data_IF_231015207724
#
_entry.id   IF_231015207724
#
_cell.length_a   1.000
_cell.length_b   1.000
_cell.length_c   1.000
_cell.angle_alpha   90.00
_cell.angle_beta   90.00
_cell.angle_gamma   90.00
#
_symmetry.space_group_name_H-M   'P 1'
#
loop_
_entity.id
_entity.type
_entity.pdbx_description
1 polymer ?
#
# COMPACT_ATOMS: atom_id res chain seq x y z
N UNK A 1 25.02 75.11 -17.50
CA UNK A 1 25.53 73.62 -17.68
C UNK A 1 26.93 73.68 -18.23
N UNK A 2 27.87 72.98 -17.64
CA UNK A 2 29.35 73.58 -17.95
C UNK A 2 29.78 71.96 -18.95
N UNK A 3 30.00 72.81 -20.49
CA UNK A 3 30.15 71.93 -21.64
C UNK A 3 31.97 71.97 -21.50
N UNK A 4 32.04 70.31 -20.74
CA UNK A 4 33.50 69.38 -20.41
C UNK A 4 33.59 68.92 -22.26
N UNK A 5 35.02 69.13 -22.71
CA UNK A 5 35.66 68.41 -23.86
C UNK A 5 35.82 67.08 -23.60
N UNK A 6 36.76 67.08 -22.43
CA UNK A 6 36.92 65.49 -22.10
C UNK A 6 36.43 64.04 -21.73
N UNK A 7 35.20 64.70 -21.19
CA UNK A 7 34.13 63.85 -20.24
C UNK A 7 32.54 64.54 -21.21
N UNK A 8 32.17 63.47 -21.94
CA UNK A 8 30.61 63.63 -22.39
C UNK A 8 29.57 62.73 -21.41
N UNK A 9 29.36 63.93 -20.23
CA UNK A 9 27.70 63.73 -19.68
C UNK A 9 27.10 63.06 -20.28
N UNK A 10 26.71 63.33 -21.17
CA UNK A 10 25.06 62.86 -21.75
C UNK A 10 25.35 61.58 -22.25
N UNK A 11 26.56 61.07 -22.97
CA UNK A 11 27.20 59.75 -23.11
C UNK A 11 27.12 58.59 -21.80
N UNK A 12 27.67 59.59 -20.84
CA UNK A 12 27.95 58.00 -19.69
C UNK A 12 26.38 58.25 -19.29
N UNK A 13 25.17 59.16 -19.14
CA UNK A 13 23.82 58.73 -18.70
C UNK A 13 23.00 58.05 -19.67
N UNK A 14 23.49 58.03 -20.65
CA UNK A 14 22.75 56.85 -21.77
C UNK A 14 23.62 55.28 -22.11
N UNK A 15 24.53 55.49 -21.73
CA UNK A 15 25.48 54.22 -21.17
C UNK A 15 25.17 53.60 -20.00
N UNK A 16 24.89 54.50 -19.10
CA UNK A 16 24.64 53.80 -17.65
C UNK A 16 22.74 52.90 -18.19
N UNK A 17 21.96 53.69 -18.94
CA UNK A 17 21.07 53.32 -18.99
C UNK A 17 20.54 52.32 -20.21
N UNK A 18 21.40 52.05 -20.92
CA UNK A 18 21.50 50.85 -21.55
C UNK A 18 22.10 49.58 -21.15
N UNK A 19 23.01 49.98 -20.34
CA UNK A 19 23.14 48.67 -18.77
C UNK A 19 21.83 48.39 -18.31
N UNK A 20 20.99 49.10 -17.84
CA UNK A 20 20.08 48.46 -16.78
C UNK A 20 18.98 47.92 -18.28
N UNK A 21 18.51 48.89 -19.14
CA UNK A 21 17.74 48.18 -20.55
C UNK A 21 18.52 46.45 -20.50
N UNK A 22 19.64 46.40 -20.83
CA UNK A 22 20.51 45.09 -21.28
C UNK A 22 19.97 44.20 -20.26
N UNK A 23 19.88 44.56 -18.58
CA UNK A 23 20.31 43.82 -17.70
C UNK A 23 18.60 42.98 -17.65
N UNK A 24 17.68 44.26 -17.87
CA UNK A 24 16.31 43.58 -17.75
C UNK A 24 15.81 43.03 -18.49
N UNK A 25 16.44 42.95 -20.22
CA UNK A 25 15.86 42.56 -21.10
C UNK A 25 16.26 41.03 -20.71
N UNK A 26 17.57 40.72 -20.31
CA UNK A 26 18.84 39.80 -19.95
C UNK A 26 18.03 38.68 -19.21
N UNK A 27 17.75 39.04 -17.90
CA UNK A 27 16.53 38.61 -17.29
C UNK A 27 14.98 38.24 -17.80
N UNK A 28 14.58 38.91 -18.62
CA UNK A 28 13.41 38.36 -19.55
C UNK A 28 13.64 37.52 -20.37
N UNK A 29 14.34 37.79 -21.16
CA UNK A 29 14.84 36.47 -21.89
C UNK A 29 15.02 34.99 -20.81
N UNK A 30 15.79 34.95 -19.62
CA UNK A 30 16.33 33.53 -19.09
C UNK A 30 14.99 33.53 -18.06
N UNK A 31 13.56 34.21 -18.26
CA UNK A 31 12.46 33.73 -17.11
C UNK A 31 11.85 33.12 -18.56
N UNK A 32 11.54 33.87 -19.90
CA UNK A 32 11.17 33.06 -20.98
C UNK A 32 11.73 31.78 -21.37
N UNK A 33 13.02 31.35 -21.38
CA UNK A 33 13.56 30.82 -21.65
C UNK A 33 13.37 29.26 -20.33
N UNK A 34 13.42 29.27 -19.12
CA UNK A 34 13.00 28.52 -17.71
C UNK A 34 11.75 28.70 -17.61
N UNK A 35 10.78 29.08 -18.50
CA UNK A 35 9.69 29.53 -18.03
C UNK A 35 9.13 29.48 -16.55
N UNK A 36 10.00 30.02 -15.54
CA UNK A 36 9.89 30.20 -14.09
C UNK A 36 9.78 32.08 -13.80
N UNK A 37 9.35 32.14 -12.99
CA UNK A 37 9.18 33.53 -12.52
C UNK A 37 10.39 34.01 -12.07
N UNK A 38 10.67 32.98 -10.96
CA UNK A 38 12.28 33.16 -10.01
C UNK A 38 12.66 31.93 -10.61
N UNK A 39 14.26 32.44 -10.91
CA UNK A 39 15.24 31.70 -11.58
C UNK A 39 16.28 31.45 -9.77
N UNK A 40 16.80 32.42 -9.57
CA UNK A 40 17.24 32.73 -7.97
C UNK A 40 16.60 33.53 -6.98
N UNK A 41 17.47 33.27 -5.96
CA UNK A 41 17.44 33.59 -4.68
C UNK A 41 17.57 35.01 -4.77
N UNK A 42 18.21 35.80 -6.00
CA UNK A 42 18.31 37.63 -6.18
C UNK A 42 17.15 37.93 -6.80
N UNK A 43 16.06 37.09 -7.48
CA UNK A 43 15.01 38.06 -7.65
C UNK A 43 14.01 37.63 -6.33
N UNK A 44 13.30 36.42 -5.88
CA UNK A 44 12.66 36.15 -4.39
C UNK A 44 13.65 35.35 -3.50
N UNK A 45 14.08 35.46 -2.81
CA UNK A 45 14.40 34.60 -1.47
C UNK A 45 13.52 33.63 -0.95
N UNK A 46 12.41 34.76 -0.78
CA UNK A 46 11.50 34.20 0.07
C UNK A 46 10.22 33.31 -1.06
N UNK A 47 10.03 34.18 -1.97
CA UNK A 47 9.53 32.60 -2.84
C UNK A 47 9.87 31.65 -3.19
N UNK A 48 11.43 31.87 -3.82
CA UNK A 48 12.03 30.73 -4.16
C UNK A 48 11.87 29.70 -2.89
N UNK A 49 11.76 29.90 -1.83
CA UNK A 49 11.84 29.16 -0.37
C UNK A 49 10.76 28.19 -0.24
N UNK A 50 9.61 28.82 -0.59
CA UNK A 50 7.86 28.42 -0.38
C UNK A 50 8.03 27.60 -2.53
N UNK A 51 8.34 27.87 -3.22
CA UNK A 51 8.51 26.75 -3.96
C UNK A 51 9.09 25.64 -4.11
N UNK A 52 10.50 25.86 -3.47
CA UNK A 52 11.40 25.00 -3.34
C UNK A 52 10.76 23.51 -2.35
N UNK A 53 9.99 24.16 -1.03
CA UNK A 53 9.42 23.33 0.05
C UNK A 53 7.74 22.93 -0.60
N UNK A 54 7.55 23.26 -1.74
CA UNK A 54 6.12 23.09 -2.34
C UNK A 54 6.76 21.74 -3.77
N UNK A 55 7.75 22.08 -3.55
CA UNK A 55 8.57 21.27 -5.00
C UNK A 55 8.72 19.45 -4.08
N UNK A 56 9.71 20.10 -2.98
CA UNK A 56 9.85 18.81 -2.06
C UNK A 56 8.76 18.27 -1.86
N UNK A 57 7.54 19.01 -0.83
CA UNK A 57 5.84 18.26 -1.37
C UNK A 57 5.43 17.14 -2.06
N UNK A 58 5.65 17.96 -3.29
CA UNK A 58 5.40 17.18 -4.50
C UNK A 58 5.76 16.22 -5.21
N UNK A 59 6.92 16.25 -4.64
CA UNK A 59 7.82 14.87 -4.81
C UNK A 59 7.20 13.97 -3.80
N UNK A 60 7.47 14.14 -2.84
CA UNK A 60 7.22 13.61 -1.58
C UNK A 60 6.15 12.74 -2.10
N UNK A 61 4.99 13.68 -2.00
CA UNK A 61 3.53 12.72 -2.37
C UNK A 61 3.41 11.95 -3.76
N UNK A 62 4.71 12.33 -4.65
CA UNK A 62 4.34 11.10 -6.18
C UNK A 62 5.19 9.93 -5.60
N UNK A 63 5.82 9.83 -4.51
CA UNK A 63 6.82 8.58 -4.05
C UNK A 63 5.61 8.25 -3.18
N UNK A 64 4.77 9.14 -2.36
CA UNK A 64 3.65 8.17 -1.52
C UNK A 64 2.44 7.75 -2.08
N UNK A 65 2.27 8.27 -3.49
CA UNK A 65 0.93 7.34 -4.50
C UNK A 65 1.74 6.30 -4.97
N UNK A 66 2.81 6.01 -5.12
CA UNK A 66 3.37 4.99 -5.49
C UNK A 66 3.59 3.73 -4.24
N UNK A 67 3.73 4.27 -3.04
CA UNK A 67 4.26 3.26 -1.85
C UNK A 67 2.65 2.96 -2.05
N UNK A 68 1.54 3.93 -2.10
CA UNK A 68 -0.03 3.72 -1.78
C UNK A 68 -0.46 2.24 -2.70
N UNK A 69 0.07 2.85 -3.76
CA UNK A 69 -0.38 1.86 -5.28
C UNK A 69 0.29 0.30 -4.92
N UNK A 70 1.82 0.25 -4.44
CA UNK A 70 2.42 -1.02 -3.91
C UNK A 70 1.44 -1.48 -2.68
N UNK A 71 0.93 -0.59 -1.53
CA UNK A 71 0.53 -1.20 -0.52
C UNK A 71 -0.97 -1.82 -1.05
N UNK A 72 -1.89 -0.83 -2.03
CA UNK A 72 -3.25 -2.19 -2.74
C UNK A 72 -2.97 -2.91 -2.94
N UNK A 73 -1.85 -3.36 -3.80
CA UNK A 73 -1.32 -4.42 -5.05
C UNK A 73 -1.11 -5.75 -3.83
N UNK A 74 -0.53 -5.28 -3.05
CA UNK A 74 0.44 -5.88 -1.81
C UNK A 74 -1.07 -7.27 -0.78
N UNK A 75 -2.06 -6.04 -0.29
CA UNK A 75 -3.35 -6.23 -0.05
C UNK A 75 -4.63 -7.28 -1.14
N UNK A 76 -4.64 -6.79 -2.25
CA UNK A 76 -5.40 -7.48 -3.24
C UNK A 76 -4.62 -8.44 -2.98
N UNK A 77 -3.56 -9.04 -3.44
CA UNK A 77 -3.06 -10.37 -3.20
C UNK A 77 -3.06 -11.41 -2.01
N UNK A 78 -2.95 -10.72 -1.09
CA UNK A 78 -3.55 -11.27 0.42
C UNK A 78 -5.03 -11.38 0.11
N UNK A 79 -6.00 -10.74 -0.01
CA UNK A 79 -7.57 -10.98 -0.81
C UNK A 79 -8.00 -11.88 -0.95
N UNK A 80 -7.21 -11.89 -2.32
CA UNK A 80 -7.33 -13.02 -3.34
C UNK A 80 -7.10 -14.68 -2.46
N UNK A 81 -5.61 -14.60 -2.12
CA UNK A 81 -5.11 -15.82 -1.32
C UNK A 81 -6.55 -16.08 -0.19
N UNK A 82 -6.93 -14.95 0.58
CA UNK A 82 -8.10 -15.42 1.64
C UNK A 82 -9.61 -15.71 0.80
N UNK A 83 -10.14 -14.87 -0.09
CA UNK A 83 -11.24 -15.94 -0.79
C UNK A 83 -10.80 -17.32 -1.14
N UNK A 84 -9.69 -17.27 -1.57
CA UNK A 84 -9.33 -19.25 -2.24
C UNK A 84 -9.84 -20.07 -1.01
N UNK A 85 -8.61 -19.43 0.44
CA UNK A 85 -8.88 -20.50 1.56
C UNK A 85 -10.57 -20.03 1.55
N UNK A 86 -11.26 -19.13 1.75
CA UNK A 86 -12.68 -19.55 2.15
C UNK A 86 -13.41 -20.42 1.26
N UNK A 87 -13.03 -20.48 -0.21
CA UNK A 87 -13.56 -21.38 -1.01
C UNK A 87 -13.18 -23.10 -0.44
N UNK A 88 -11.68 -23.41 -0.17
CA UNK A 88 -11.46 -24.57 0.42
C UNK A 88 -12.22 -24.79 1.43
N UNK A 89 -12.48 -23.96 2.65
CA UNK A 89 -13.47 -24.02 3.92
C UNK A 89 -14.67 -24.66 3.62
N UNK A 90 -15.57 -23.94 2.82
CA UNK A 90 -16.74 -24.31 2.05
C UNK A 90 -17.04 -25.46 1.61
N UNK A 91 -16.02 -25.68 1.14
CA UNK A 91 -15.84 -27.22 0.86
C UNK A 91 -15.45 -28.31 1.58
N UNK A 92 -14.63 -27.91 2.51
CA UNK A 92 -14.39 -28.98 3.42
C UNK A 92 -15.38 -29.47 4.54
N UNK A 93 -16.70 -27.96 4.78
CA UNK A 93 -17.89 -28.26 5.23
C UNK A 93 -18.61 -28.44 4.80
N UNK A 94 -18.51 -28.61 3.32
CA UNK A 94 -19.25 -29.84 2.82
C UNK A 94 -19.18 -31.05 2.87
N UNK A 95 -18.01 -31.36 2.45
CA UNK A 95 -17.56 -32.91 2.91
C UNK A 95 -17.34 -33.32 4.60
N UNK A 96 -17.43 -32.61 5.60
CA UNK A 96 -17.91 -32.66 6.68
C UNK A 96 -19.13 -33.19 6.74
N UNK A 97 -20.09 -32.45 6.69
CA UNK A 97 -21.70 -32.71 6.33
C UNK A 97 -21.74 -33.92 5.73
N UNK A 98 -21.55 -34.39 4.32
CA UNK A 98 -21.63 -35.61 3.70
C UNK A 98 -21.13 -36.34 4.53
N UNK A 99 -19.87 -36.62 5.11
CA UNK A 99 -19.51 -38.43 6.12
C UNK A 99 -20.40 -38.20 7.26
N UNK A 100 -20.45 -36.92 7.76
CA UNK A 100 -21.63 -37.53 8.02
C UNK A 100 -22.66 -38.07 8.58
N UNK A 101 -23.16 -38.14 7.12
CA UNK A 101 -24.54 -38.97 6.92
C UNK A 101 -24.83 -40.24 7.20
N UNK A 102 -25.48 -40.80 8.34
CA UNK A 102 -25.51 -42.34 8.47
C UNK A 102 -25.50 -43.55 7.20
N UNK A 103 -25.33 -42.83 5.98
CA UNK A 103 -25.96 -43.58 4.82
C UNK A 103 -24.90 -44.29 3.93
N UNK A 104 -23.55 -43.36 4.48
CA UNK A 104 -22.11 -43.88 3.78
C UNK A 104 -21.37 -44.80 4.65
N UNK A 105 -20.72 -45.99 4.30
CA UNK A 105 -19.84 -47.26 4.41
C UNK A 105 -18.74 -46.32 5.11
N UNK A 106 -17.96 -47.07 5.79
CA UNK A 106 -16.96 -46.99 6.34
C UNK A 106 -15.41 -46.50 5.18
N UNK A 107 -16.07 -47.28 4.02
CA UNK A 107 -15.14 -47.13 3.29
C UNK A 107 -15.09 -46.01 2.09
N UNK A 108 -16.67 -45.26 2.21
CA UNK A 108 -16.78 -44.13 1.18
C UNK A 108 -16.43 -42.88 2.13
N UNK A 109 -16.38 -42.86 3.85
CA UNK A 109 -16.19 -42.06 4.96
C UNK A 109 -14.51 -42.21 4.54
N UNK A 110 -13.73 -43.20 4.76
CA UNK A 110 -12.52 -42.76 4.00
C UNK A 110 -11.79 -41.81 3.12
N UNK A 111 -12.77 -42.02 1.97
CA UNK A 111 -12.11 -41.62 0.69
C UNK A 111 -12.63 -40.10 0.96
N UNK A 112 -14.09 -39.65 1.62
CA UNK A 112 -14.17 -38.25 1.96
C UNK A 112 -13.09 -37.82 3.05
N UNK A 113 -12.13 -38.45 3.96
CA UNK A 113 -11.42 -38.35 4.70
C UNK A 113 -10.38 -37.75 4.05
N UNK A 114 -9.96 -38.84 3.30
CA UNK A 114 -8.44 -38.59 2.01
C UNK A 114 -8.50 -36.90 1.59
N UNK A 115 -9.98 -37.03 1.08
CA UNK A 115 -10.35 -35.40 -0.18
C UNK A 115 -10.40 -34.40 0.77
N UNK A 116 -10.82 -34.46 2.45
CA UNK A 116 -10.77 -33.51 3.11
C UNK A 116 -9.21 -32.94 3.74
N UNK A 117 -7.78 -34.23 4.11
CA UNK A 117 -7.03 -34.38 4.24
C UNK A 117 -6.08 -32.82 3.42
N UNK A 118 -6.75 -33.58 2.23
CA UNK A 118 -5.91 -32.73 0.69
C UNK A 118 -6.16 -31.80 0.91
N UNK A 119 -7.20 -30.85 0.94
CA UNK A 119 -8.05 -29.58 1.18
C UNK A 119 -7.35 -29.05 2.15
N UNK A 120 -7.33 -29.54 3.78
CA UNK A 120 -6.35 -28.82 4.67
C UNK A 120 -5.13 -28.54 4.22
N UNK A 121 -4.45 -29.43 3.62
CA UNK A 121 -3.02 -29.47 3.12
C UNK A 121 -2.65 -28.27 1.96
N UNK A 122 -3.97 -28.15 1.36
CA UNK A 122 -3.83 -27.00 -0.28
C UNK A 122 -4.31 -25.73 1.09
N UNK A 123 -5.02 -25.85 2.08
CA UNK A 123 -5.48 -24.13 2.11
C UNK A 123 -4.27 -23.88 3.02
N UNK A 124 -3.09 -25.34 3.94
CA UNK A 124 -2.31 -24.17 4.55
C UNK A 124 -0.85 -24.03 3.38
N UNK A 125 -0.78 -24.66 2.38
CA UNK A 125 -0.18 -24.57 1.19
C UNK A 125 -0.25 -22.91 0.62
N UNK A 126 -1.60 -22.58 0.79
CA UNK A 126 -1.70 -21.10 0.26
C UNK A 126 -1.30 -20.43 1.24
N UNK A 127 -1.57 -20.35 2.52
CA UNK A 127 -1.61 -20.10 4.02
C UNK A 127 0.16 -19.60 4.14
N UNK A 128 1.03 -20.35 3.77
CA UNK A 128 2.21 -20.43 4.03
C UNK A 128 3.07 -20.01 2.91
N UNK A 129 2.71 -19.76 0.98
CA UNK A 129 3.42 -19.81 0.25
C UNK A 129 3.32 -18.55 -0.66
N UNK A 130 2.05 -17.67 0.12
CA UNK A 130 1.35 -16.40 -0.24
C UNK A 130 2.49 -15.49 -0.01
N UNK A 131 2.98 -14.72 -1.35
CA UNK A 131 3.81 -13.84 -1.25
C UNK A 131 3.81 -12.96 -2.27
N UNK A 132 4.04 -11.83 -1.77
CA UNK A 132 3.97 -10.43 -2.43
C UNK A 132 5.50 -9.68 -2.73
N UNK A 133 6.62 -9.66 -4.00
CA UNK A 133 7.71 -8.63 -3.99
C UNK A 133 8.83 -9.49 -3.42
N UNK A 134 8.86 -11.21 -3.11
CA UNK A 134 9.68 -11.43 -2.55
C UNK A 134 9.41 -12.21 -0.65
N UNK A 135 8.14 -11.54 -0.04
CA UNK A 135 8.13 -11.79 0.64
C UNK A 135 7.20 -12.44 1.37
N UNK A 136 6.73 -13.52 2.34
CA UNK A 136 5.27 -14.17 2.41
C UNK A 136 4.53 -12.95 3.55
N UNK A 137 3.12 -12.81 3.28
CA UNK A 137 1.70 -11.89 3.34
C UNK A 137 1.78 -12.43 4.49
N UNK A 138 1.57 -13.55 4.81
CA UNK A 138 0.29 -14.53 5.75
C UNK A 138 0.91 -15.12 7.16
N UNK A 139 1.73 -16.11 6.54
CA UNK A 139 1.86 -17.36 7.77
C UNK A 139 3.62 -16.59 8.10
N UNK A 140 3.40 -15.98 9.65
CA UNK A 140 4.59 -15.37 9.88
C UNK A 140 5.12 -14.28 9.21
N UNK A 141 4.58 -13.59 8.28
CA UNK A 141 4.92 -12.71 6.95
C UNK A 141 4.94 -11.68 7.24
N UNK A 142 4.44 -10.49 6.67
CA UNK A 142 4.21 -9.33 6.85
C UNK A 142 3.01 -8.89 7.71
N UNK A 143 2.11 -9.23 7.43
CA UNK A 143 0.70 -9.17 8.43
C UNK A 143 0.81 -10.20 9.64
N UNK A 144 1.60 -10.95 9.67
CA UNK A 144 1.49 -12.08 10.74
C UNK A 144 2.49 -11.56 11.24
N UNK A 145 3.19 -11.11 11.62
CA UNK A 145 4.68 -10.52 12.56
C UNK A 145 4.18 -9.02 12.91
N UNK A 146 3.08 -8.39 13.22
CA UNK A 146 2.47 -7.24 13.71
C UNK A 146 1.83 -6.04 12.67
N UNK A 147 2.17 -5.05 12.69
CA UNK A 147 1.26 -3.74 12.16
C UNK A 147 2.62 -3.97 10.84
N UNK A 148 1.50 -3.89 10.03
CA UNK A 148 2.80 -3.45 8.76
C UNK A 148 2.41 -1.55 8.10
N UNK A 149 2.92 -0.79 8.37
CA UNK A 149 3.24 0.52 8.00
C UNK A 149 3.33 1.76 6.58
N UNK A 150 2.46 1.83 5.88
CA UNK A 150 2.92 2.13 4.75
C UNK A 150 2.83 3.84 4.73
N UNK A 151 4.00 4.28 3.93
CA UNK A 151 4.34 5.52 4.29
C UNK A 151 3.38 5.89 2.63
N UNK A 152 1.98 6.94 3.20
CA UNK A 152 1.00 7.53 2.32
C UNK A 152 1.34 8.87 2.12
N UNK A 153 1.92 9.57 2.61
CA UNK A 153 1.84 11.00 2.87
C UNK A 153 3.84 11.99 2.59
N UNK A 154 4.01 12.93 3.21
CA UNK A 154 5.12 13.37 3.01
C UNK A 154 6.02 13.63 4.19
N UNK A 155 5.66 13.92 5.08
CA UNK A 155 5.75 13.58 6.49
C UNK A 155 6.10 12.22 6.74
N UNK A 156 6.98 11.76 7.97
CA UNK A 156 7.12 10.82 8.51
C UNK A 156 5.81 9.79 9.26
N UNK A 157 4.60 10.78 9.44
CA UNK A 157 3.77 10.77 10.82
C UNK A 157 2.65 10.62 9.69
N UNK A 158 2.36 10.65 8.06
CA UNK A 158 1.33 10.32 7.53
C UNK A 158 1.50 8.65 6.86
N UNK A 159 1.30 8.19 7.99
CA UNK A 159 1.84 6.72 7.53
C UNK A 159 0.08 5.87 7.72
N UNK A 160 -0.15 4.78 6.92
CA UNK A 160 -1.27 3.88 6.89
C UNK A 160 -1.05 2.30 7.89
N UNK A 161 -0.84 2.89 8.47
CA UNK A 161 -0.52 1.37 9.78
C UNK A 161 -2.12 0.01 9.43
N UNK A 162 -1.79 -0.67 9.02
CA UNK A 162 -2.63 -1.72 8.83
C UNK A 162 -2.14 -2.85 9.88
N UNK A 163 -3.26 -3.46 10.74
CA UNK A 163 -2.92 -4.71 12.05
C UNK A 163 -3.82 -5.89 11.76
N UNK A 164 -3.25 -7.45 11.00
CA UNK A 164 -4.60 -8.09 10.88
C UNK A 164 -4.16 -9.46 11.87
N UNK A 165 -3.25 -8.94 12.94
CA UNK A 165 -2.26 -9.88 13.23
C UNK A 165 -3.21 -11.21 14.14
N UNK A 166 -4.35 -10.78 14.72
CA UNK A 166 -5.17 -11.22 15.58
C UNK A 166 -6.27 -11.96 14.79
N UNK A 167 -6.53 -11.59 13.69
CA UNK A 167 -7.31 -12.47 12.75
C UNK A 167 -6.59 -13.73 12.04
N UNK A 168 -5.38 -13.23 11.94
CA UNK A 168 -4.33 -14.21 10.98
C UNK A 168 -3.99 -15.32 12.19
N UNK A 169 -4.20 -15.19 13.25
CA UNK A 169 -3.62 -16.04 14.43
C UNK A 169 -4.52 -17.14 14.75
N UNK A 170 -5.91 -16.58 14.76
CA UNK A 170 -7.11 -16.96 14.98
C UNK A 170 -7.23 -18.03 13.62
N UNK A 171 -7.29 -17.64 12.40
CA UNK A 171 -6.91 -18.39 11.25
C UNK A 171 -5.92 -19.48 10.95
N UNK A 172 -4.83 -19.38 11.77
CA UNK A 172 -3.75 -20.50 11.81
C UNK A 172 -4.19 -21.41 12.64
N UNK A 173 -4.62 -21.10 13.95
CA UNK A 173 -5.48 -22.09 14.97
C UNK A 173 -6.59 -22.90 14.34
N UNK A 174 -6.99 -22.26 13.46
CA UNK A 174 -8.36 -22.84 12.89
C UNK A 174 -8.04 -23.61 11.58
N UNK A 175 -6.83 -23.83 11.02
CA UNK A 175 -6.23 -24.86 9.92
C UNK A 175 -5.39 -26.16 10.60
N UNK A 176 -5.24 -25.35 11.63
CA UNK A 176 -4.26 -26.82 12.74
C UNK A 176 -5.38 -27.69 13.21
N UNK A 177 -6.43 -26.88 13.85
CA UNK A 177 -7.76 -27.62 13.99
C UNK A 177 -8.47 -28.55 13.06
N UNK A 178 -8.79 -28.13 11.99
CA UNK A 178 -9.07 -28.66 10.51
C UNK A 178 -7.96 -29.75 9.88
N UNK A 179 -7.10 -29.64 10.73
CA UNK A 179 -5.87 -30.74 10.23
C UNK A 179 -6.45 -32.01 11.18
N UNK A 180 -7.05 -32.15 11.89
CA UNK A 180 -7.92 -33.18 12.50
C UNK A 180 -8.64 -34.18 11.24
N UNK A 181 -8.82 -35.49 11.83
CA UNK A 181 -9.93 -36.30 10.86
C UNK A 181 -11.03 -35.45 10.86
N UNK A 182 -11.52 -35.91 9.75
CA UNK A 182 -13.25 -35.23 9.25
C UNK A 182 -14.63 -35.80 10.54
N UNK A 183 -13.98 -36.26 11.37
CA UNK A 183 -15.01 -37.39 12.53
C UNK A 183 -15.16 -35.89 13.71
N UNK A 184 -14.52 -34.62 13.61
CA UNK A 184 -14.20 -34.17 14.80
C UNK A 184 -15.14 -33.09 14.07
N UNK A 185 -16.56 -33.12 13.54
CA UNK A 185 -17.46 -31.69 13.36
C UNK A 185 -17.61 -30.91 14.06
N UNK A 186 -17.37 -30.72 15.61
CA UNK A 186 -17.76 -29.52 16.17
C UNK A 186 -16.58 -28.38 15.88
N UNK A 187 -15.42 -29.14 15.99
CA UNK A 187 -14.00 -28.14 15.57
C UNK A 187 -14.81 -27.09 13.53
N UNK A 188 -14.53 -27.70 12.90
CA UNK A 188 -14.86 -27.79 11.75
C UNK A 188 -15.75 -26.35 11.47
N UNK A 189 -17.11 -26.95 12.01
CA UNK A 189 -18.29 -26.03 12.19
C UNK A 189 -18.14 -24.20 12.89
N UNK A 190 -17.24 -24.70 14.33
CA UNK A 190 -17.13 -23.67 15.05
C UNK A 190 -15.91 -22.53 13.92
N UNK A 191 -14.95 -22.85 13.56
CA UNK A 191 -14.10 -22.46 12.31
C UNK A 191 -14.79 -21.54 11.96
N UNK A 192 -15.81 -22.16 11.04
CA UNK A 192 -16.21 -21.91 9.52
C UNK A 192 -17.12 -20.71 10.05
N UNK A 193 -17.89 -20.64 11.38
CA UNK A 193 -18.57 -19.31 11.90
C UNK A 193 -17.73 -18.63 12.35
N UNK A 194 -16.58 -18.47 12.95
CA UNK A 194 -15.64 -17.88 13.47
C UNK A 194 -15.09 -17.37 11.78
N UNK A 195 -14.61 -17.86 11.11
CA UNK A 195 -13.97 -17.23 9.75
C UNK A 195 -15.08 -16.62 8.89
N UNK A 196 -16.41 -16.59 9.06
CA UNK A 196 -17.64 -15.79 8.23
C UNK A 196 -17.77 -14.78 9.41
N UNK A 197 -17.97 -14.74 10.58
CA UNK A 197 -17.95 -13.28 11.61
C UNK A 197 -16.76 -12.62 11.52
N UNK A 198 -15.49 -13.14 11.27
CA UNK A 198 -14.41 -12.30 11.25
C UNK A 198 -14.20 -11.27 10.13
N UNK A 199 -14.30 -11.88 8.34
CA UNK A 199 -14.55 -11.07 7.07
C UNK A 199 -15.55 -9.82 7.25
N UNK A 200 -16.62 -10.30 8.13
CA UNK A 200 -17.63 -9.13 8.35
C UNK A 200 -17.30 -7.51 9.20
N UNK A 201 -16.54 -7.98 9.99
CA UNK A 201 -15.87 -7.12 11.00
C UNK A 201 -14.84 -6.51 10.43
N UNK A 202 -13.80 -7.28 9.45
CA UNK A 202 -12.43 -6.97 8.33
C UNK A 202 -12.72 -6.16 7.58
N UNK A 203 -14.03 -6.26 7.13
CA UNK A 203 -14.50 -5.68 5.57
C UNK A 203 -14.98 -4.65 6.00
N UNK A 204 -15.77 -4.53 7.50
CA UNK A 204 -16.31 -2.81 8.10
C UNK A 204 -15.83 -2.30 8.98
N UNK A 205 -14.05 -2.87 9.43
CA UNK A 205 -13.39 -1.42 9.70
C UNK A 205 -12.28 -1.21 8.69
N UNK A 206 -11.76 -1.51 7.03
CA UNK A 206 -11.80 -1.49 6.05
C UNK A 206 -11.90 -0.22 5.35
N UNK A 207 -13.71 -0.66 5.57
CA UNK A 207 -14.77 0.41 5.00
C UNK A 207 -14.82 1.36 5.76
N UNK A 208 -14.88 2.29 7.21
CA UNK A 208 -15.11 3.09 8.05
C UNK A 208 -13.98 3.80 8.51
N UNK A 209 -12.53 3.19 8.29
CA UNK A 209 -11.63 4.35 8.49
C UNK A 209 -11.04 4.92 7.43
N UNK A 210 -11.48 5.15 6.33
CA UNK A 210 -11.66 6.36 5.28
C UNK A 210 -11.97 7.75 5.82
#
# INVERSE_FOLDING_TARGET
MAISVHTNYASLVTQNTLQSTNNALTKSMERLSTGFRINSAADDAAGLQIANRLNLQSRGLGMAMRNSQDAISMMQTAEGAMDEMTNIAYRMSDLATQAANGTYTDDDRSALDSEFQELASELNNIFSSTSFGGRTLLSGGAFGNGTVEFQIGNTSSDQLSVNVQTELSAISTAITAASGTVEDRDAVNQADLDFSQRRTTSHWAIQHQS
#
